data_IF_061656324874
#
_entry.id   IF_061656324874
#
_cell.length_a   1.000
_cell.length_b   1.000
_cell.length_c   1.000
_cell.angle_alpha   90.00
_cell.angle_beta   90.00
_cell.angle_gamma   90.00
#
_symmetry.space_group_name_H-M   'P 1'
#
loop_
_entity.id
_entity.type
_entity.pdbx_description
1 polymer ?
#
# COMPACT_ATOMS: atom_id res chain seq x y z
N UNK A 1 11.85 -18.52 29.53
CA UNK A 1 11.52 -19.37 28.58
C UNK A 1 10.34 -18.91 27.99
N UNK A 2 8.79 -19.22 29.13
CA UNK A 2 7.90 -18.29 28.91
C UNK A 2 7.78 -16.92 27.94
N UNK A 3 8.74 -15.88 28.50
CA UNK A 3 8.06 -14.58 28.20
C UNK A 3 8.79 -14.11 26.86
N UNK A 4 10.01 -15.18 26.24
CA UNK A 4 10.67 -15.05 24.82
C UNK A 4 9.75 -15.64 24.04
N UNK A 5 9.10 -16.78 24.16
CA UNK A 5 8.41 -17.25 22.58
C UNK A 5 7.15 -15.95 22.69
N UNK A 6 6.80 -15.29 23.53
CA UNK A 6 5.61 -14.05 23.50
C UNK A 6 5.87 -12.90 22.97
N UNK A 7 7.76 -12.72 22.90
CA UNK A 7 7.96 -11.39 22.19
C UNK A 7 8.14 -12.01 20.69
N UNK A 8 8.46 -12.97 20.71
CA UNK A 8 8.95 -13.27 19.37
C UNK A 8 8.29 -13.76 18.25
N UNK A 9 6.54 -13.98 19.13
CA UNK A 9 5.29 -14.39 18.69
C UNK A 9 4.96 -12.78 17.73
N UNK A 10 4.68 -11.78 18.74
CA UNK A 10 4.40 -10.68 18.67
C UNK A 10 5.17 -9.76 17.26
N UNK A 11 6.17 -10.00 17.63
CA UNK A 11 7.58 -9.47 16.65
C UNK A 11 6.79 -9.99 14.97
N UNK A 12 6.85 -11.26 14.86
CA UNK A 12 6.40 -12.32 13.92
C UNK A 12 5.19 -11.42 13.23
N UNK A 13 3.86 -11.42 14.35
CA UNK A 13 2.61 -10.85 13.28
C UNK A 13 2.83 -9.43 13.18
N UNK A 14 3.48 -8.40 14.31
CA UNK A 14 3.65 -7.03 13.44
C UNK A 14 4.23 -7.52 12.11
N UNK A 15 5.45 -7.83 11.80
CA UNK A 15 5.77 -7.82 10.54
C UNK A 15 5.24 -8.48 9.20
N UNK A 16 4.09 -9.13 9.89
CA UNK A 16 3.24 -9.89 8.89
C UNK A 16 2.09 -8.83 8.77
N UNK A 17 1.44 -8.16 9.47
CA UNK A 17 0.15 -7.13 9.29
C UNK A 17 0.96 -6.20 8.76
N UNK A 18 2.22 -5.44 8.37
CA UNK A 18 2.46 -4.53 8.29
C UNK A 18 2.48 -4.77 6.76
N UNK A 19 3.48 -5.57 6.38
CA UNK A 19 3.47 -6.42 5.12
C UNK A 19 1.92 -7.13 4.36
N UNK A 20 1.47 -7.59 4.83
CA UNK A 20 0.09 -7.43 4.52
C UNK A 20 -0.85 -6.17 4.21
N UNK A 21 -1.01 -5.50 5.10
CA UNK A 21 -1.79 -4.12 5.30
C UNK A 21 -1.17 -3.14 4.08
N UNK A 22 0.34 -3.14 3.74
CA UNK A 22 0.90 -2.32 2.72
C UNK A 22 0.44 -2.37 1.23
N UNK A 23 0.46 -4.17 1.45
CA UNK A 23 -0.23 -4.72 0.15
C UNK A 23 -1.61 -4.80 -0.59
N UNK A 24 -2.61 -4.98 0.62
CA UNK A 24 -3.56 -4.98 0.37
C UNK A 24 -4.16 -3.87 0.40
N UNK A 25 -3.42 -2.47 0.61
CA UNK A 25 -3.96 -1.02 0.05
C UNK A 25 -3.33 -0.77 -1.09
N UNK A 26 -2.07 -1.29 -1.70
CA UNK A 26 -1.40 -1.29 -2.78
C UNK A 26 -2.66 -1.66 -3.99
N UNK A 27 -3.19 -3.29 -3.60
CA UNK A 27 -4.29 -3.48 -4.41
C UNK A 27 -5.10 -2.71 -4.80
N UNK A 28 -6.00 -2.38 -3.84
CA UNK A 28 -7.40 -1.42 -3.17
C UNK A 28 -7.05 -0.08 -3.92
N UNK A 29 -5.69 0.66 -4.28
CA UNK A 29 -5.61 1.36 -4.89
C UNK A 29 -4.95 1.07 -6.21
N UNK A 30 -4.97 0.46 -6.82
CA UNK A 30 -5.27 0.29 -8.20
C UNK A 30 -6.07 0.12 -9.08
N UNK A 31 -7.37 -0.35 -8.04
CA UNK A 31 -8.60 -0.38 -8.22
C UNK A 31 -9.48 0.90 -8.17
N UNK A 32 -9.41 1.83 -7.31
CA UNK A 32 -9.72 2.84 -7.31
C UNK A 32 -8.98 3.97 -8.29
N UNK A 33 -7.85 4.04 -8.61
CA UNK A 33 -7.20 4.49 -9.57
C UNK A 33 -7.76 3.96 -11.14
N UNK A 34 -7.91 3.09 -11.43
CA UNK A 34 -8.95 2.69 -12.13
C UNK A 34 -10.26 2.81 -12.24
N UNK A 35 -10.95 3.06 -11.16
CA UNK A 35 -12.29 3.72 -11.49
C UNK A 35 -12.15 5.59 -12.04
N UNK A 36 -11.11 5.81 -11.11
CA UNK A 36 -10.89 7.50 -11.35
C UNK A 36 -10.59 7.47 -12.76
N UNK A 37 -9.37 6.91 -13.68
CA UNK A 37 -8.89 6.99 -14.85
C UNK A 37 -9.79 6.52 -15.75
N UNK A 38 -10.93 5.65 -15.04
CA UNK A 38 -11.71 4.46 -16.48
C UNK A 38 -12.37 5.27 -17.61
N UNK A 39 -12.71 6.80 -17.69
CA UNK A 39 -13.42 7.12 -18.56
C UNK A 39 -11.92 8.05 -19.28
N UNK A 40 -11.16 7.39 -19.24
CA UNK A 40 -9.93 7.97 -20.79
C UNK A 40 -10.07 6.90 -21.72
N UNK A 41 -10.09 7.94 -22.66
CA UNK A 41 -10.02 7.27 -24.25
C UNK A 41 -9.10 5.90 -24.28
N UNK A 42 -8.07 6.14 -23.95
CA UNK A 42 -7.14 4.79 -23.98
C UNK A 42 -6.67 4.03 -22.86
N UNK A 43 -5.75 3.51 -22.60
CA UNK A 43 -5.09 2.90 -22.12
C UNK A 43 -3.94 3.77 -21.72
N UNK A 44 -3.37 4.30 -22.49
CA UNK A 44 -2.01 5.04 -22.49
C UNK A 44 -2.58 6.78 -21.65
N UNK A 45 -3.66 7.31 -21.76
CA UNK A 45 -4.18 8.50 -21.62
C UNK A 45 -4.60 8.27 -19.51
N UNK A 46 -5.01 6.90 -19.50
CA UNK A 46 -5.33 6.61 -18.58
C UNK A 46 -3.62 6.41 -17.63
N UNK A 47 -2.93 5.62 -18.03
CA UNK A 47 -1.68 5.25 -17.62
C UNK A 47 -0.83 6.91 -17.34
N UNK A 48 -0.85 7.86 -18.12
CA UNK A 48 -0.19 9.18 -17.77
C UNK A 48 -0.87 10.12 -17.11
N UNK A 49 -2.15 9.50 -16.44
CA UNK A 49 -3.23 10.19 -15.52
C UNK A 49 -2.42 10.53 -14.05
N UNK A 50 -1.98 11.80 -13.80
CA UNK A 50 -1.70 12.19 -12.51
C UNK A 50 -2.67 11.54 -11.17
N UNK A 51 -3.66 11.60 -11.89
CA UNK A 51 -4.54 11.64 -10.74
C UNK A 51 -4.23 10.17 -10.11
N UNK A 52 -4.28 9.13 -10.50
CA UNK A 52 -3.91 7.86 -10.06
C UNK A 52 -2.59 7.53 -9.38
N UNK A 53 -1.57 8.32 -9.51
CA UNK A 53 -0.45 8.63 -9.01
C UNK A 53 -0.30 9.62 -7.36
N UNK A 54 -1.26 10.49 -7.75
CA UNK A 54 -1.89 11.27 -6.87
C UNK A 54 -2.58 11.03 -5.24
N UNK A 55 -3.66 9.92 -5.97
CA UNK A 55 -4.30 8.94 -4.69
C UNK A 55 -3.20 7.82 -4.46
N UNK A 56 -2.81 7.32 -4.89
CA UNK A 56 -1.29 5.92 -4.63
C UNK A 56 -0.70 6.82 -3.22
N UNK A 57 0.04 8.49 -3.62
CA UNK A 57 0.39 9.04 -2.53
C UNK A 57 -0.41 9.92 -0.95
N UNK A 58 -1.63 9.77 -1.70
CA UNK A 58 -2.52 10.11 -0.75
C UNK A 58 -2.88 8.53 0.30
N UNK A 59 -2.76 7.47 -0.35
CA UNK A 59 -2.79 6.24 0.03
C UNK A 59 -2.11 6.25 1.40
N UNK A 60 -0.67 6.09 0.65
CA UNK A 60 0.48 5.83 1.79
C UNK A 60 0.45 6.99 2.86
N UNK A 61 0.06 8.33 2.22
CA UNK A 61 0.31 9.18 3.72
C UNK A 61 -1.06 8.74 4.77
N UNK A 62 -2.01 8.26 4.17
CA UNK A 62 -3.09 7.95 4.68
C UNK A 62 -2.68 6.47 5.79
N UNK A 63 -1.78 5.54 4.84
CA UNK A 63 -1.17 4.26 5.57
C UNK A 63 0.06 4.89 7.11
N UNK A 64 0.75 6.16 6.67
CA UNK A 64 1.48 6.46 8.38
C UNK A 64 0.83 6.64 9.21
N UNK A 65 -0.91 7.37 9.05
CA UNK A 65 -1.76 8.03 9.59
C UNK A 65 -1.92 6.74 10.67
N UNK A 66 -2.29 5.42 9.65
CA UNK A 66 -3.23 4.35 9.88
C UNK A 66 -2.06 3.43 11.65
N UNK A 67 -0.85 3.36 10.41
CA UNK A 67 0.24 2.93 11.18
C UNK A 67 0.97 3.57 12.86
N UNK A 68 0.15 4.60 12.28
CA UNK A 68 1.07 5.49 13.94
C UNK A 68 -0.04 5.96 14.96
N UNK A 69 -1.33 5.67 14.79
CA UNK A 69 -2.94 5.47 15.46
C UNK A 69 -2.58 3.83 15.86
N UNK A 70 -2.22 2.75 15.42
CA UNK A 70 -2.26 1.48 15.74
C UNK A 70 -1.48 1.37 16.47
N UNK A 71 -0.25 2.26 17.17
CA UNK A 71 0.70 1.71 17.54
C UNK A 71 1.25 0.57 17.70
N UNK A 72 1.17 -0.28 16.44
CA UNK A 72 1.99 -1.33 15.97
C UNK A 72 3.91 -1.45 16.70
N UNK A 73 4.42 -0.10 17.02
CA UNK A 73 5.32 -0.06 16.85
C UNK A 73 5.56 0.27 18.64
N UNK A 74 4.60 0.95 18.82
CA UNK A 74 4.82 1.00 20.68
C UNK A 74 6.08 2.09 20.38
N UNK A 75 6.89 1.87 21.54
CA UNK A 75 7.89 3.38 22.07
C UNK A 75 9.09 2.95 21.03
N UNK A 76 9.19 1.92 20.35
CA UNK A 76 10.25 1.97 19.23
C UNK A 76 9.92 2.82 18.02
N UNK A 77 11.00 3.88 18.04
CA UNK A 77 11.17 5.01 17.14
C UNK A 77 10.95 4.19 15.46
N UNK A 78 9.61 5.33 14.79
CA UNK A 78 9.51 4.63 13.34
C UNK A 78 10.55 4.72 12.35
N UNK A 79 11.68 3.94 12.21
CA UNK A 79 12.87 4.48 11.51
C UNK A 79 12.65 4.71 10.22
N UNK A 80 13.59 5.10 9.23
CA UNK A 80 13.68 5.88 7.79
C UNK A 80 13.19 4.17 7.13
N UNK A 81 13.41 3.35 7.43
CA UNK A 81 13.11 1.57 6.68
C UNK A 81 12.23 1.60 6.58
N UNK A 82 11.04 2.01 7.60
CA UNK A 82 9.98 1.51 7.52
C UNK A 82 8.98 2.40 6.76
N UNK A 83 9.30 3.63 6.33
CA UNK A 83 8.61 4.41 6.14
C UNK A 83 8.97 4.08 4.06
N UNK A 84 10.09 4.16 3.87
CA UNK A 84 10.83 3.53 2.86
C UNK A 84 9.77 2.28 2.21
N UNK A 85 10.02 0.85 3.23
CA UNK A 85 9.44 -0.49 3.03
C UNK A 85 7.22 0.15 2.92
N UNK A 86 6.91 0.68 3.50
CA UNK A 86 5.68 1.24 3.32
C UNK A 86 5.68 1.53 1.97
N UNK A 87 6.28 2.76 1.54
CA UNK A 87 5.92 3.38 0.54
C UNK A 87 6.32 2.30 -0.87
N UNK A 88 7.45 1.46 -1.11
CA UNK A 88 8.10 1.07 -1.70
C UNK A 88 6.96 0.01 -2.01
N UNK A 89 6.41 -0.77 -1.04
CA UNK A 89 5.26 -1.96 -1.36
C UNK A 89 4.19 -1.25 -2.06
N UNK A 90 3.61 -0.33 -0.86
CA UNK A 90 2.19 -0.15 -1.78
C UNK A 90 2.50 0.31 -3.19
N UNK A 91 3.29 1.02 -3.09
CA UNK A 91 3.29 1.60 -4.61
C UNK A 91 4.01 0.54 -5.93
N UNK A 92 4.22 -0.42 -5.59
CA UNK A 92 5.03 -1.80 -6.17
C UNK A 92 3.44 -2.13 -6.72
N UNK A 93 2.75 -2.52 -5.54
CA UNK A 93 1.46 -3.70 -5.56
C UNK A 93 0.56 -2.86 -6.45
N UNK A 94 0.45 -1.25 -6.18
CA UNK A 94 -0.77 -0.58 -7.28
C UNK A 94 -0.22 -0.56 -8.73
N UNK A 95 1.65 -0.31 -8.88
CA UNK A 95 1.38 0.06 -10.16
C UNK A 95 1.09 -1.53 -10.80
N UNK A 96 1.30 -2.57 -10.15
CA UNK A 96 1.48 -4.14 -11.06
C UNK A 96 0.14 -4.05 -10.99
N UNK A 97 -1.04 -3.86 -9.63
CA UNK A 97 -2.10 -3.89 -10.57
C UNK A 97 -3.07 -3.16 -11.37
N UNK A 98 -2.51 -2.09 -11.12
CA UNK A 98 -3.46 -1.14 -12.19
C UNK A 98 -2.82 -1.30 -13.64
N UNK A 99 -1.52 -1.49 -13.95
CA UNK A 99 -0.43 -1.87 -14.99
C UNK A 99 -1.35 -3.33 -15.41
N UNK A 100 -1.81 -4.41 -14.86
CA UNK A 100 -2.58 -5.26 -15.51
C UNK A 100 -3.74 -5.22 -15.58
N UNK A 101 -5.02 -4.51 -14.79
CA UNK A 101 -5.79 -3.87 -15.02
C UNK A 101 -5.91 -3.29 -16.51
N UNK A 102 -5.20 -1.95 -17.01
CA UNK A 102 -5.48 -1.56 -18.25
C UNK A 102 -4.63 -2.19 -19.17
N UNK A 103 -3.88 -3.18 -19.14
CA UNK A 103 -3.16 -4.42 -20.35
C UNK A 103 -4.93 -5.34 -20.22
N UNK A 104 -4.99 -5.78 -19.48
CA UNK A 104 -6.72 -6.79 -19.68
C UNK A 104 -7.90 -5.90 -20.49
N UNK A 105 -7.77 -4.31 -20.20
CA UNK A 105 -9.15 -3.97 -20.25
C UNK A 105 -10.18 -4.22 -19.34
N UNK A 106 -10.03 -4.42 -17.99
CA UNK A 106 -10.56 -4.26 -16.95
C UNK A 106 -11.45 -2.99 -16.79
N UNK A 107 -12.65 -3.12 -16.55
CA UNK A 107 -13.62 -2.44 -15.88
C UNK A 107 -14.41 -2.14 -14.30
N UNK A 108 -14.70 -1.25 -13.90
CA UNK A 108 -15.56 -1.44 -12.19
C UNK A 108 -16.42 -0.78 -12.59
#
# INVERSE_FOLDING_TARGET
MSTESISDRREHIRSISVTALSALLGVAAGFASLAITGDAASADAAASDMRGLLLVLGAILAQFILFDFTSIYGDDEFGAKHYLYIVFMTFSFWFVTFGILLTTGASV
#
